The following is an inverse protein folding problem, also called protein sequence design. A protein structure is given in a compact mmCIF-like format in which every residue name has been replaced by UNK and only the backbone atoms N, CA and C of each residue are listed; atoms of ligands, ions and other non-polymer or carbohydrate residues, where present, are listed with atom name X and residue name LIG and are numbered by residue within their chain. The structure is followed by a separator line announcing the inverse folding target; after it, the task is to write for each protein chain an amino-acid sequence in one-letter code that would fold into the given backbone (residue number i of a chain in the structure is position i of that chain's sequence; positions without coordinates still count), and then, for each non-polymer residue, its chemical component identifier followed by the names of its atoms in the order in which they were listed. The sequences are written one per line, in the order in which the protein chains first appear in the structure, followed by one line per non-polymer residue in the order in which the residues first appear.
data_IF_290864989877
#
_entry.id   IF_290864989877
#
_cell.length_a   1.000
_cell.length_b   1.000
_cell.length_c   1.000
_cell.angle_alpha   90.00
_cell.angle_beta   90.00
_cell.angle_gamma   90.00
#
_symmetry.space_group_name_H-M   'P 1'
#
loop_
_entity.id
_entity.type
_entity.pdbx_description
1 polymer ?
#
# COMPACT_ATOMS: atom_id res chain seq x y z
N UNK A 1 -36.69 119.00 -59.00
CA UNK A 1 -37.50 118.11 -57.77
C UNK A 1 -38.79 118.91 -58.07
N UNK A 2 -39.69 117.78 -57.56
CA UNK A 2 -39.49 116.38 -57.65
C UNK A 2 -40.70 115.63 -58.48
N UNK A 3 -40.93 114.05 -58.23
CA UNK A 3 -40.94 113.26 -59.79
C UNK A 3 -42.40 112.82 -59.06
N UNK A 4 -43.27 112.95 -60.96
CA UNK A 4 -44.17 112.20 -61.23
C UNK A 4 -44.71 111.43 -61.69
N UNK A 5 -46.10 110.45 -61.35
CA UNK A 5 -46.57 109.44 -62.48
C UNK A 5 -45.69 108.13 -62.83
N UNK A 6 -46.34 106.82 -62.96
CA UNK A 6 -47.72 106.28 -63.33
C UNK A 6 -48.19 105.23 -63.01
N UNK A 7 -49.18 104.75 -62.63
CA UNK A 7 -50.20 103.53 -62.58
C UNK A 7 -50.22 103.00 -63.92
N UNK A 8 -50.32 101.81 -64.28
CA UNK A 8 -51.04 101.09 -65.36
C UNK A 8 -51.43 100.27 -65.20
N UNK A 9 -52.13 99.67 -65.27
CA UNK A 9 -52.54 97.79 -65.24
C UNK A 9 -52.48 97.22 -66.20
N UNK A 10 -52.11 96.31 -66.20
CA UNK A 10 -52.78 94.70 -67.10
C UNK A 10 -52.29 93.59 -66.09
N UNK A 11 -53.89 93.09 -65.86
CA UNK A 11 -54.45 91.63 -65.92
C UNK A 11 -53.79 90.37 -65.74
N UNK A 12 -54.01 89.12 -64.65
CA UNK A 12 -53.77 87.86 -64.65
C UNK A 12 -52.98 86.86 -65.95
N UNK A 13 -51.64 86.63 -64.78
CA UNK A 13 -52.09 84.77 -65.09
C UNK A 13 -50.86 84.71 -64.00
N UNK A 14 -52.13 83.81 -63.40
CA UNK A 14 -52.30 82.64 -62.40
C UNK A 14 -51.02 81.62 -62.45
N UNK A 15 -49.36 81.99 -61.46
CA UNK A 15 -48.73 80.75 -61.49
C UNK A 15 -48.19 80.44 -60.06
N UNK A 16 -48.75 79.35 -59.75
CA UNK A 16 -48.67 78.90 -58.43
C UNK A 16 -47.68 78.64 -57.74
N UNK A 17 -47.53 79.53 -56.53
CA UNK A 17 -46.25 79.50 -55.97
C UNK A 17 -45.75 77.56 -55.46
N UNK A 18 -44.29 77.52 -55.78
CA UNK A 18 -43.58 76.14 -56.04
C UNK A 18 -44.20 75.40 -54.41
N UNK A 19 -44.67 74.48 -54.61
CA UNK A 19 -45.16 73.41 -53.11
C UNK A 19 -44.02 73.33 -52.89
N UNK A 20 -43.98 73.82 -51.84
CA UNK A 20 -42.47 73.23 -51.14
C UNK A 20 -43.15 71.66 -50.46
N UNK A 21 -42.40 70.51 -51.40
CA UNK A 21 -42.62 69.61 -51.08
C UNK A 21 -42.97 69.11 -50.21
N UNK A 22 -44.24 68.63 -49.32
CA UNK A 22 -44.14 67.84 -47.86
C UNK A 22 -43.34 67.27 -48.18
N UNK A 23 -42.35 66.72 -47.55
CA UNK A 23 -41.35 65.71 -47.41
C UNK A 23 -41.89 65.12 -46.01
N UNK A 24 -43.19 64.07 -46.59
CA UNK A 24 -43.14 62.86 -45.50
C UNK A 24 -41.87 62.12 -45.09
N UNK A 25 -41.24 62.87 -44.36
CA UNK A 25 -40.09 62.25 -43.13
C UNK A 25 -40.68 61.30 -42.32
N UNK A 26 -40.79 59.85 -42.95
CA UNK A 26 -41.11 58.90 -41.76
C UNK A 26 -40.17 59.02 -40.73
N UNK A 27 -40.49 59.27 -39.67
CA UNK A 27 -39.68 59.44 -38.35
C UNK A 27 -39.79 57.93 -38.04
N UNK A 28 -38.78 57.12 -38.06
CA UNK A 28 -38.38 55.80 -37.72
C UNK A 28 -37.10 56.32 -37.12
N UNK A 29 -36.92 55.50 -35.64
CA UNK A 29 -35.88 55.68 -34.51
C UNK A 29 -35.07 54.30 -35.38
N UNK A 30 -34.06 54.57 -35.83
CA UNK A 30 -33.45 53.19 -36.47
C UNK A 30 -32.69 53.16 -34.71
N UNK A 31 -33.32 51.51 -34.21
CA UNK A 31 -32.32 50.81 -33.24
C UNK A 31 -31.95 49.41 -33.96
N UNK A 32 -30.46 49.17 -33.38
CA UNK A 32 -30.04 48.30 -34.12
C UNK A 32 -29.96 47.20 -32.51
N UNK A 33 -30.31 46.16 -33.01
CA UNK A 33 -30.62 45.14 -32.08
C UNK A 33 -30.17 44.02 -32.55
N UNK A 34 -29.11 43.35 -31.11
CA UNK A 34 -28.88 42.46 -31.36
C UNK A 34 -28.92 41.00 -30.27
N UNK A 35 -29.92 40.62 -30.88
CA UNK A 35 -30.97 39.62 -29.56
C UNK A 35 -30.57 38.56 -30.02
N UNK A 36 -29.94 37.65 -29.36
CA UNK A 36 -28.89 36.56 -29.08
C UNK A 36 -30.64 35.46 -29.14
N UNK A 37 -29.54 34.54 -29.82
CA UNK A 37 -31.27 33.26 -30.14
C UNK A 37 -31.47 32.52 -28.61
N UNK A 38 -32.63 32.15 -28.33
CA UNK A 38 -32.15 31.10 -27.23
C UNK A 38 -31.89 30.00 -26.94
N UNK A 39 -31.38 29.60 -25.63
CA UNK A 39 -30.42 28.35 -26.08
C UNK A 39 -31.46 27.21 -26.53
N UNK A 40 -30.62 26.54 -27.32
CA UNK A 40 -31.46 25.80 -28.44
C UNK A 40 -31.75 24.20 -27.83
N UNK A 41 -31.79 23.62 -26.20
CA UNK A 41 -31.86 22.77 -25.73
C UNK A 41 -31.27 22.19 -24.44
N UNK A 42 -32.32 21.99 -23.15
CA UNK A 42 -32.10 21.94 -22.08
C UNK A 42 -31.26 20.77 -21.87
N UNK A 43 -29.85 21.13 -20.59
CA UNK A 43 -29.40 19.72 -19.68
C UNK A 43 -29.71 18.29 -19.99
N UNK A 44 -29.31 17.33 -20.33
CA UNK A 44 -29.96 16.57 -20.55
C UNK A 44 -29.41 15.31 -18.99
N UNK A 45 -30.28 14.88 -18.54
CA UNK A 45 -30.00 13.66 -17.26
C UNK A 45 -29.27 12.29 -17.87
N UNK A 46 -28.11 11.81 -17.35
CA UNK A 46 -27.91 10.67 -17.34
C UNK A 46 -28.25 9.89 -16.29
N UNK A 47 -28.84 8.55 -16.66
CA UNK A 47 -29.40 7.53 -15.53
C UNK A 47 -28.02 6.90 -14.81
N UNK A 48 -27.87 7.28 -13.46
CA UNK A 48 -27.05 6.86 -13.07
C UNK A 48 -27.07 4.91 -13.09
N UNK A 49 -26.01 4.44 -13.40
CA UNK A 49 -26.03 3.16 -13.95
C UNK A 49 -25.93 2.10 -12.60
N UNK A 50 -25.95 2.89 -11.45
CA UNK A 50 -25.64 1.65 -9.96
C UNK A 50 -26.51 1.65 -9.33
N UNK A 51 -27.07 0.28 -8.72
CA UNK A 51 -28.72 0.36 -7.86
C UNK A 51 -28.39 0.75 -6.46
N UNK A 52 -29.73 1.79 -5.91
CA UNK A 52 -29.98 2.20 -5.25
C UNK A 52 -29.39 1.82 -3.64
N UNK A 53 -29.31 0.56 -4.14
CA UNK A 53 -29.17 -0.65 -2.42
C UNK A 53 -27.77 -0.50 -2.60
N UNK A 54 -27.17 -0.62 -2.78
CA UNK A 54 -25.66 -0.97 -3.30
C UNK A 54 -24.96 -0.67 -1.92
N UNK A 55 -25.18 -0.11 -0.94
CA UNK A 55 -24.53 0.25 0.30
C UNK A 55 -25.38 -0.17 0.95
N UNK A 56 -26.87 -0.59 0.86
CA UNK A 56 -27.87 -1.71 1.83
C UNK A 56 -27.12 -2.90 2.16
N UNK A 57 -26.97 -3.47 1.58
CA UNK A 57 -26.00 -4.72 1.68
C UNK A 57 -24.52 -4.58 2.74
N UNK A 58 -24.93 -5.15 3.62
CA UNK A 58 -23.91 -5.26 5.24
C UNK A 58 -22.58 -6.28 4.23
N UNK A 59 -21.84 -6.09 4.11
CA UNK A 59 -20.95 -6.89 3.82
C UNK A 59 -19.58 -6.60 5.22
N UNK A 60 -19.27 -7.82 5.22
CA UNK A 60 -18.40 -8.25 6.28
C UNK A 60 -16.54 -7.44 5.67
N UNK A 61 -16.02 -6.40 6.58
CA UNK A 61 -15.05 -5.70 5.98
C UNK A 61 -13.56 -6.66 7.02
N UNK A 62 -12.53 -6.65 6.09
CA UNK A 62 -11.07 -6.98 5.99
C UNK A 62 -10.84 -6.49 7.82
N UNK A 63 -11.18 -5.41 7.99
CA UNK A 63 -11.22 -5.11 9.27
C UNK A 63 -11.98 -5.70 10.14
N UNK A 64 -13.06 -5.81 10.14
CA UNK A 64 -14.12 -6.91 11.01
C UNK A 64 -13.53 -7.75 11.56
N UNK A 65 -12.95 -8.76 10.42
CA UNK A 65 -12.07 -9.30 10.68
C UNK A 65 -10.64 -10.02 10.75
N UNK A 66 -10.15 -8.77 11.18
CA UNK A 66 -8.92 -8.19 11.49
C UNK A 66 -9.18 -7.77 12.80
N UNK A 67 -10.10 -7.39 13.61
CA UNK A 67 -10.13 -7.24 14.51
C UNK A 67 -9.93 -8.26 15.92
N UNK A 68 -8.57 -7.91 16.21
CA UNK A 68 -8.18 -8.43 18.02
C UNK A 68 -9.99 -8.23 18.85
N UNK A 69 -10.47 -8.70 19.26
CA UNK A 69 -11.58 -9.21 20.29
C UNK A 69 -10.29 -9.13 21.58
N UNK A 70 -11.12 -7.96 22.68
CA UNK A 70 -10.15 -8.55 23.95
C UNK A 70 -11.56 -9.31 24.64
N UNK A 71 -10.72 -9.97 25.59
CA UNK A 71 -11.14 -11.17 26.10
C UNK A 71 -11.56 -10.73 27.46
N UNK A 72 -12.74 -10.02 27.42
CA UNK A 72 -12.99 -9.36 29.20
C UNK A 72 -12.93 -10.63 30.13
N UNK A 73 -12.10 -10.40 30.70
CA UNK A 73 -11.84 -11.19 31.97
C UNK A 73 -12.37 -10.87 33.24
N UNK A 74 -12.90 -11.95 34.25
CA UNK A 74 -13.58 -11.40 35.30
C UNK A 74 -11.99 -10.61 36.02
N UNK A 75 -12.56 -10.65 37.66
CA UNK A 75 -11.28 -9.80 38.39
C UNK A 75 -10.19 -10.88 38.59
N UNK A 76 -10.66 -12.28 38.78
CA UNK A 76 -10.37 -13.29 39.25
C UNK A 76 -9.56 -14.08 37.93
N UNK A 77 -9.66 -13.71 36.84
CA UNK A 77 -9.15 -14.05 35.51
C UNK A 77 -10.15 -15.84 35.34
N UNK A 78 -10.89 -15.80 36.06
CA UNK A 78 -11.74 -16.96 36.02
C UNK A 78 -11.28 -17.99 36.73
N UNK A 79 -10.18 -17.66 37.56
CA UNK A 79 -9.07 -18.72 38.43
C UNK A 79 -9.99 -18.41 39.68
N UNK A 80 -10.68 -19.37 40.53
CA UNK A 80 -11.19 -19.50 41.97
C UNK A 80 -10.22 -19.75 42.72
N UNK A 81 -9.91 -18.99 44.26
CA UNK A 81 -8.88 -20.33 45.11
C UNK A 81 -9.98 -20.49 46.21
N UNK A 82 -10.07 -21.53 46.09
CA UNK A 82 -10.58 -22.49 47.77
C UNK A 82 -9.30 -22.22 48.89
N UNK A 83 -10.04 -21.30 49.84
CA UNK A 83 -9.34 -21.56 51.01
C UNK A 83 -9.89 -22.67 51.73
N UNK A 84 -11.03 -23.00 51.54
CA UNK A 84 -11.71 -23.93 52.48
C UNK A 84 -11.25 -25.48 52.51
N UNK A 85 -11.14 -26.23 50.88
CA UNK A 85 -10.75 -27.22 51.36
C UNK A 85 -9.22 -27.32 50.04
N UNK A 86 -8.49 -27.99 51.58
CA UNK A 86 -6.89 -27.70 51.38
C UNK A 86 -7.03 -28.91 50.35
N UNK A 87 -7.68 -30.13 50.34
CA UNK A 87 -7.24 -31.15 49.65
C UNK A 87 -7.36 -31.00 48.01
N UNK A 88 -7.44 -30.08 47.20
CA UNK A 88 -7.86 -29.52 46.00
C UNK A 88 -6.09 -29.02 45.54
N UNK A 89 -5.40 -28.40 46.35
CA UNK A 89 -4.40 -28.16 46.37
C UNK A 89 -2.96 -28.89 46.74
N UNK A 90 -3.29 -30.22 47.25
CA UNK A 90 -2.50 -31.17 47.69
C UNK A 90 -1.31 -32.06 46.58
N UNK A 91 0.00 -31.34 46.36
CA UNK A 91 0.91 -32.00 45.55
C UNK A 91 1.65 -33.40 46.05
N UNK A 92 1.08 -34.00 44.79
CA UNK A 92 1.90 -35.42 44.78
C UNK A 92 3.25 -35.33 44.39
N UNK A 93 4.30 -35.75 45.33
CA UNK A 93 5.72 -35.33 44.90
C UNK A 93 6.74 -36.06 43.69
N UNK A 94 5.52 -36.96 43.16
CA UNK A 94 5.80 -37.73 42.60
C UNK A 94 5.32 -37.90 40.98
N UNK A 95 4.28 -36.82 40.80
CA UNK A 95 3.64 -36.37 39.98
C UNK A 95 4.82 -35.52 38.42
N UNK A 96 4.40 -36.41 37.66
CA UNK A 96 5.24 -35.93 36.13
C UNK A 96 4.46 -34.96 35.46
N UNK A 97 4.87 -33.62 35.40
CA UNK A 97 4.34 -33.17 34.43
C UNK A 97 3.57 -33.34 33.13
N UNK A 98 2.67 -32.96 32.59
CA UNK A 98 2.47 -33.13 31.56
C UNK A 98 3.03 -32.19 30.45
N UNK A 99 3.84 -32.89 29.19
CA UNK A 99 4.36 -32.49 28.27
C UNK A 99 3.70 -30.87 27.53
N UNK A 100 2.59 -30.90 27.45
CA UNK A 100 1.43 -29.54 26.92
C UNK A 100 1.71 -28.62 28.23
N UNK A 101 1.63 -28.80 29.59
CA UNK A 101 1.66 -28.16 30.47
C UNK A 101 3.53 -27.53 30.98
N UNK A 102 4.63 -28.14 30.59
CA UNK A 102 5.31 -27.87 30.41
C UNK A 102 5.70 -26.91 29.77
N UNK A 103 5.44 -27.45 28.17
CA UNK A 103 5.48 -25.78 27.24
C UNK A 103 4.87 -24.87 27.80
N UNK A 104 3.90 -24.41 28.42
CA UNK A 104 3.58 -23.34 28.96
C UNK A 104 4.77 -22.61 30.16
N UNK A 105 5.51 -23.49 30.35
CA UNK A 105 6.43 -22.69 31.14
C UNK A 105 7.71 -22.58 30.44
N UNK A 106 8.26 -22.45 29.03
CA UNK A 106 9.06 -22.17 28.80
C UNK A 106 9.15 -20.50 28.60
N UNK A 107 10.20 -20.27 28.77
CA UNK A 107 10.56 -18.45 28.36
C UNK A 107 9.95 -18.52 26.84
N UNK A 108 9.20 -17.19 26.68
CA UNK A 108 9.31 -16.42 25.57
C UNK A 108 10.33 -16.21 24.71
N UNK A 109 10.70 -17.10 23.52
CA UNK A 109 12.44 -16.49 23.65
C UNK A 109 12.12 -15.39 22.27
N UNK A 110 12.55 -14.15 23.13
CA UNK A 110 12.47 -12.89 22.79
C UNK A 110 13.21 -12.72 21.19
N UNK A 111 14.30 -13.56 21.11
CA UNK A 111 15.03 -13.30 19.87
C UNK A 111 14.62 -14.26 18.29
N UNK A 112 13.17 -14.53 18.13
CA UNK A 112 12.85 -15.00 16.94
C UNK A 112 14.03 -14.69 15.50
N UNK A 113 14.74 -13.95 15.60
CA UNK A 113 15.44 -13.65 14.72
C UNK A 113 16.54 -14.70 14.38
N UNK A 114 17.09 -15.20 15.55
CA UNK A 114 18.09 -16.16 15.35
C UNK A 114 17.62 -17.64 14.67
N UNK A 115 16.77 -17.97 15.23
CA UNK A 115 16.14 -19.46 14.46
C UNK A 115 16.11 -19.26 12.71
N UNK A 116 15.49 -18.00 12.59
CA UNK A 116 15.42 -17.99 11.02
C UNK A 116 16.61 -17.93 10.72
N UNK A 117 17.67 -16.74 11.20
CA UNK A 117 19.01 -16.77 10.87
C UNK A 117 20.08 -18.56 10.92
N UNK A 118 19.52 -19.16 11.73
CA UNK A 118 20.11 -20.45 11.96
C UNK A 118 19.83 -21.53 10.24
N UNK A 119 18.58 -21.42 10.36
CA UNK A 119 18.04 -22.15 9.11
C UNK A 119 18.65 -21.63 7.66
N UNK A 120 18.82 -20.83 7.39
CA UNK A 120 19.60 -20.30 6.28
C UNK A 120 20.95 -20.19 5.78
N UNK A 121 22.09 -20.40 7.64
CA UNK A 121 23.06 -20.82 7.35
C UNK A 121 23.70 -22.36 7.75
N UNK A 122 22.65 -23.54 7.90
CA UNK A 122 22.62 -24.61 7.39
C UNK A 122 22.54 -24.71 5.96
N UNK A 123 21.74 -24.06 5.14
CA UNK A 123 21.27 -24.49 3.78
C UNK A 123 22.71 -24.74 3.00
N UNK A 124 23.22 -26.13 2.49
CA UNK A 124 23.71 -26.64 1.45
C UNK A 124 23.68 -25.85 0.10
N UNK A 125 24.57 -25.30 -0.45
CA UNK A 125 24.28 -24.92 -1.92
C UNK A 125 25.52 -25.44 -2.63
N UNK A 126 25.53 -25.56 -3.49
CA UNK A 126 26.03 -26.90 -4.96
C UNK A 126 27.42 -25.96 -5.26
N UNK A 127 27.50 -24.68 -5.04
CA UNK A 127 28.23 -24.01 -5.59
C UNK A 127 29.56 -23.66 -4.74
N UNK A 128 29.56 -23.77 -3.25
CA UNK A 128 29.80 -23.26 -1.95
C UNK A 128 30.44 -24.86 -1.45
N UNK A 129 31.74 -25.29 -0.56
CA UNK A 129 32.27 -25.83 -0.14
C UNK A 129 32.13 -25.49 1.01
N UNK A 130 32.12 -26.14 2.15
CA UNK A 130 32.91 -25.98 3.33
C UNK A 130 34.34 -25.59 3.55
N UNK A 131 34.61 -25.13 4.76
CA UNK A 131 36.00 -24.73 4.35
C UNK A 131 36.85 -25.64 5.26
N UNK A 132 37.95 -26.13 4.87
CA UNK A 132 38.77 -26.97 5.26
C UNK A 132 39.92 -26.35 5.63
N UNK A 133 40.19 -27.08 6.90
CA UNK A 133 42.01 -26.10 7.82
C UNK A 133 42.94 -26.93 7.31
N UNK A 134 43.77 -26.09 6.82
CA UNK A 134 45.39 -26.30 6.16
C UNK A 134 45.74 -27.34 7.45
N UNK A 135 45.60 -29.04 7.34
CA UNK A 135 47.07 -29.59 7.99
C UNK A 135 48.36 -30.04 7.93
N UNK A 136 48.82 -30.32 8.39
CA UNK A 136 50.37 -30.53 8.25
C UNK A 136 50.32 -32.01 7.45
N UNK A 137 49.89 -32.17 7.05
CA UNK A 137 49.53 -33.69 5.84
C UNK A 137 50.24 -33.13 4.31
N UNK A 138 51.03 -33.95 3.79
CA UNK A 138 51.40 -33.40 2.78
C UNK A 138 50.50 -33.30 1.27
N UNK A 139 50.17 -32.09 1.10
CA UNK A 139 48.91 -32.17 -0.21
C UNK A 139 49.71 -32.40 -1.18
N UNK A 140 49.01 -32.16 -2.49
CA UNK A 140 49.15 -32.85 -3.85
C UNK A 140 49.94 -31.60 -4.79
N UNK A 141 49.90 -30.02 -4.05
CA UNK A 141 50.22 -29.08 -3.96
C UNK A 141 51.72 -28.47 -3.96
N UNK A 142 52.49 -29.25 -2.75
CA UNK A 142 53.66 -29.18 -2.85
C UNK A 142 54.57 -29.48 -3.18
N UNK A 143 54.84 -28.01 -4.15
CA UNK A 143 56.55 -28.76 -5.15
C UNK A 143 57.85 -30.03 -3.99
N UNK A 144 57.46 -30.96 -4.51
CA UNK A 144 58.96 -31.93 -3.65
C UNK A 144 60.19 -31.60 -4.35
N UNK A 145 60.47 -30.58 -3.08
CA UNK A 145 62.23 -30.47 -2.94
C UNK A 145 62.58 -31.61 -1.95
N UNK A 146 62.95 -32.18 -2.82
CA UNK A 146 64.13 -33.31 -2.03
C UNK A 146 64.71 -33.38 -1.08
N UNK A 147 64.67 -32.68 -0.20
CA UNK A 147 65.18 -32.83 1.73
C UNK A 147 64.78 -33.06 2.42
N UNK A 148 65.01 -34.50 3.13
CA UNK A 148 64.53 -35.28 4.30
C UNK A 148 63.65 -36.22 4.17
N UNK A 149 63.78 -37.17 3.21
CA UNK A 149 62.94 -38.77 3.44
C UNK A 149 63.88 -39.15 5.06
N UNK A 150 63.87 -38.80 5.64
CA UNK A 150 63.98 -39.35 7.00
C UNK A 150 63.10 -38.90 7.74
N UNK A 151 61.87 -39.44 8.23
CA UNK A 151 61.24 -39.59 9.18
C UNK A 151 59.88 -40.50 9.17
N UNK A 152 60.20 -41.27 8.35
CA UNK A 152 58.90 -42.51 8.18
C UNK A 152 59.58 -43.79 8.78
N UNK A 153 60.01 -43.35 9.90
CA UNK A 153 59.46 -44.42 10.57
C UNK A 153 59.58 -44.18 12.21
N UNK A 154 57.84 -44.32 12.71
CA UNK A 154 57.46 -44.41 13.89
C UNK A 154 56.08 -43.90 14.42
N UNK A 155 55.47 -43.73 13.68
CA UNK A 155 53.50 -43.70 13.68
C UNK A 155 52.81 -44.56 13.86
N UNK A 156 53.47 -45.85 13.00
CA UNK A 156 52.54 -47.16 12.78
C UNK A 156 52.77 -48.20 13.61
N UNK A 157 53.57 -48.35 14.68
CA UNK A 157 53.78 -49.54 15.15
C UNK A 157 52.82 -48.82 17.19
N UNK A 158 52.69 -47.59 17.41
CA UNK A 158 51.78 -47.46 18.57
C UNK A 158 50.13 -47.47 18.28
N UNK A 159 50.02 -47.65 16.96
CA UNK A 159 48.48 -48.25 16.59
C UNK A 159 48.05 -49.02 16.90
N UNK A 160 48.85 -50.25 16.63
CA UNK A 160 48.45 -51.87 16.40
C UNK A 160 48.74 -52.55 17.93
N UNK A 161 49.70 -51.71 18.56
CA UNK A 161 49.37 -52.07 20.19
C UNK A 161 48.17 -52.10 20.69
N UNK A 162 47.56 -51.30 20.52
CA UNK A 162 45.89 -50.41 21.56
C UNK A 162 45.13 -51.58 20.85
N UNK A 163 45.06 -51.87 19.21
CA UNK A 163 43.43 -53.14 18.88
C UNK A 163 44.11 -54.08 19.37
N UNK A 164 45.22 -55.05 20.04
CA UNK A 164 45.77 -56.46 20.07
C UNK A 164 45.48 -56.44 21.61
N UNK A 165 44.56 -55.44 22.35
CA UNK A 165 44.34 -55.12 24.09
C UNK A 165 42.85 -55.04 23.97
N UNK A 166 42.27 -55.36 23.16
CA UNK A 166 40.44 -54.98 23.47
C UNK A 166 40.38 -56.52 22.61
N UNK A 167 40.80 -57.23 22.17
CA UNK A 167 39.93 -59.18 22.71
C UNK A 167 41.44 -59.95 23.08
N UNK A 168 40.90 -59.96 24.62
CA UNK A 168 40.35 -61.02 25.41
C UNK A 168 39.99 -60.46 26.59
#
# INVERSE_FOLDING_TARGET
MPPTIQTNQNSQDKRPARSTEKRSELVCRVKYCNTLPDIPFDPKFITYPFDSTRFIQYNPTSLERSYKYEVLTEHDLGVTIDLINKDTYINDHGAQLDPADEKLLEEDILTPQDSKRSRHHARSVSWLRRTEYISTEQTRFQPQTMDKVEAKVGYSIKKNFKVYRLFH
#
